data_IF_803001254311
#
_entry.id   IF_803001254311
#
_cell.length_a   1.000
_cell.length_b   1.000
_cell.length_c   1.000
_cell.angle_alpha   90.00
_cell.angle_beta   90.00
_cell.angle_gamma   90.00
#
_symmetry.space_group_name_H-M   'P 1'
#
loop_
_entity.id
_entity.type
_entity.pdbx_description
1 polymer ?
2 polymer ?
3 non-polymer ?
4 water ?
#
# COMPACT_ATOMS: atom_id res chain seq x y z
N UNK A 1 9.07 -22.44 6.09
CA UNK A 1 8.76 -21.16 6.68
C UNK A 1 7.45 -21.31 7.45
N UNK A 2 7.43 -20.88 8.71
CA UNK A 2 6.28 -21.07 9.61
C UNK A 2 4.96 -20.52 9.03
N UNK A 3 3.82 -21.13 9.40
CA UNK A 3 2.53 -20.65 8.88
C UNK A 3 2.18 -19.25 9.37
N UNK A 4 1.20 -18.62 8.74
CA UNK A 4 0.72 -17.34 9.22
C UNK A 4 0.22 -17.58 10.63
N UNK A 5 0.46 -16.58 11.50
CA UNK A 5 -0.02 -16.56 12.88
C UNK A 5 -0.86 -15.32 13.06
N UNK A 6 -1.78 -15.36 14.01
CA UNK A 6 -2.53 -14.16 14.37
C UNK A 6 -2.12 -13.66 15.76
N UNK A 7 -1.45 -12.52 15.80
CA UNK A 7 -1.08 -11.89 17.03
C UNK A 7 -2.31 -11.15 17.56
N UNK A 8 -2.75 -11.52 18.77
CA UNK A 8 -4.03 -11.07 19.31
C UNK A 8 -4.06 -9.57 19.55
N UNK A 9 -2.90 -8.97 19.82
CA UNK A 9 -2.86 -7.57 20.13
C UNK A 9 -1.52 -6.98 19.81
N UNK A 10 -1.48 -6.21 18.72
CA UNK A 10 -0.29 -5.50 18.33
C UNK A 10 -0.70 -4.09 17.96
N UNK A 11 0.30 -3.23 17.81
CA UNK A 11 0.07 -1.83 17.48
C UNK A 11 0.75 -1.48 16.14
N UNK A 12 -0.02 -0.99 15.17
CA UNK A 12 0.58 -0.69 13.87
C UNK A 12 0.50 0.79 13.60
N UNK A 13 1.61 1.34 13.10
CA UNK A 13 1.75 2.73 12.73
C UNK A 13 1.89 2.93 11.19
N UNK A 14 1.29 3.98 10.65
CA UNK A 14 1.66 4.45 9.34
C UNK A 14 2.13 5.89 9.45
N UNK A 15 3.05 6.28 8.57
CA UNK A 15 3.51 7.66 8.46
C UNK A 15 3.63 8.09 7.00
N UNK A 16 3.35 9.36 6.70
CA UNK A 16 3.41 9.85 5.32
C UNK A 16 3.82 11.34 5.23
N UNK A 17 4.46 11.72 4.12
CA UNK A 17 4.93 13.09 3.97
C UNK A 17 3.75 14.00 3.74
N UNK A 18 3.76 15.11 4.44
CA UNK A 18 2.75 16.14 4.28
C UNK A 18 3.12 17.00 3.07
N UNK A 19 2.12 17.26 2.23
CA UNK A 19 2.29 18.04 1.01
C UNK A 19 3.20 17.40 -0.01
N UNK A 20 3.16 16.08 -0.10
CA UNK A 20 4.05 15.37 -0.98
C UNK A 20 3.80 15.72 -2.45
N UNK A 21 2.55 15.67 -2.88
CA UNK A 21 2.28 15.99 -4.27
C UNK A 21 2.73 17.44 -4.55
N UNK A 22 2.61 18.33 -3.57
CA UNK A 22 3.05 19.71 -3.73
C UNK A 22 4.58 19.89 -3.79
N UNK A 23 5.30 19.08 -3.03
CA UNK A 23 6.76 19.05 -3.01
C UNK A 23 7.28 18.48 -4.33
N UNK A 24 6.56 17.49 -4.83
CA UNK A 24 6.90 16.83 -6.08
C UNK A 24 6.45 17.74 -7.20
N UNK A 25 5.66 18.74 -6.85
CA UNK A 25 5.18 19.68 -7.84
C UNK A 25 6.38 20.43 -8.37
N UNK A 26 7.27 20.85 -7.48
CA UNK A 26 8.41 21.63 -7.88
C UNK A 26 9.70 20.87 -7.70
N UNK A 27 9.70 19.60 -8.10
CA UNK A 27 10.92 18.79 -8.10
C UNK A 27 10.85 17.69 -9.17
N UNK A 28 12.02 17.23 -9.60
CA UNK A 28 12.14 16.04 -10.43
C UNK A 28 11.58 14.84 -9.66
N UNK A 29 11.07 13.82 -10.37
CA UNK A 29 10.59 12.63 -9.65
C UNK A 29 11.74 11.84 -9.02
N UNK A 30 12.94 11.96 -9.58
CA UNK A 30 14.10 11.32 -9.01
C UNK A 30 14.62 12.20 -7.88
N UNK A 31 14.37 13.50 -7.96
CA UNK A 31 14.66 14.38 -6.84
C UNK A 31 13.78 13.97 -5.67
N UNK A 32 12.50 13.73 -5.93
CA UNK A 32 11.56 13.49 -4.84
C UNK A 32 11.68 12.09 -4.29
N UNK A 33 12.19 11.18 -5.10
CA UNK A 33 12.41 9.93 -4.68
C UNK A 33 13.54 9.84 -3.78
N UNK A 34 14.61 10.57 -4.05
CA UNK A 34 15.75 10.55 -3.15
C UNK A 34 15.46 11.38 -1.86
N UNK A 35 14.47 12.26 -1.91
CA UNK A 35 13.99 12.94 -0.71
C UNK A 35 13.23 11.93 0.14
N UNK A 36 12.43 11.10 -0.53
CA UNK A 36 11.73 10.04 0.16
C UNK A 36 12.77 9.11 0.82
N UNK A 37 13.75 8.66 0.04
CA UNK A 37 14.74 7.69 0.52
C UNK A 37 15.57 8.24 1.71
N UNK A 38 15.83 9.54 1.69
CA UNK A 38 16.61 10.22 2.74
C UNK A 38 15.87 10.18 4.08
N UNK A 39 14.61 10.61 4.06
CA UNK A 39 13.73 10.45 5.19
C UNK A 39 13.60 8.99 5.65
N UNK A 40 13.52 8.06 4.72
CA UNK A 40 13.44 6.64 5.07
C UNK A 40 14.65 6.22 5.85
N UNK A 41 15.82 6.72 5.46
CA UNK A 41 17.06 6.28 6.07
C UNK A 41 17.25 6.86 7.46
N UNK A 42 16.70 8.04 7.67
CA UNK A 42 16.65 8.61 9.02
C UNK A 42 15.74 7.78 9.93
N UNK A 43 14.65 7.24 9.41
CA UNK A 43 13.76 6.41 10.22
C UNK A 43 14.45 5.10 10.56
N UNK A 44 15.10 4.52 9.56
CA UNK A 44 15.75 3.23 9.72
C UNK A 44 16.92 3.29 10.73
N UNK A 45 17.57 4.45 10.81
CA UNK A 45 18.69 4.64 11.75
C UNK A 45 18.23 5.11 13.15
N UNK A 46 17.03 5.68 13.24
CA UNK A 46 16.46 5.96 14.54
C UNK A 46 15.82 4.68 15.07
N UNK A 47 15.39 3.80 14.18
CA UNK A 47 14.71 2.58 14.61
C UNK A 47 15.73 1.50 15.05
N UNK A 48 17.01 1.81 14.91
CA UNK A 48 18.10 1.00 15.52
C UNK A 48 17.87 0.91 17.05
N UNK A 49 17.38 1.99 17.62
CA UNK A 49 17.18 2.08 19.04
C UNK A 49 15.86 1.41 19.49
N UNK A 50 14.99 1.04 18.56
CA UNK A 50 13.71 0.43 18.94
C UNK A 50 13.54 -0.97 18.35
N UNK A 51 14.22 -1.95 18.96
CA UNK A 51 14.33 -3.33 18.47
C UNK A 51 13.00 -4.07 18.36
N UNK A 52 12.08 -3.80 19.29
CA UNK A 52 10.82 -4.51 19.27
C UNK A 52 10.07 -4.19 17.98
N UNK A 53 10.48 -3.13 17.26
CA UNK A 53 9.71 -2.61 16.11
C UNK A 53 10.10 -3.23 14.77
N UNK A 54 9.10 -3.51 13.94
CA UNK A 54 9.27 -3.94 12.55
C UNK A 54 8.71 -2.92 11.54
N UNK A 55 9.53 -2.53 10.56
CA UNK A 55 9.14 -1.54 9.56
C UNK A 55 9.23 -2.01 8.11
N UNK A 56 8.23 -1.66 7.32
CA UNK A 56 8.28 -1.83 5.89
C UNK A 56 7.93 -0.50 5.17
N UNK A 57 8.75 -0.13 4.18
CA UNK A 57 8.44 0.99 3.30
C UNK A 57 7.44 0.47 2.28
N UNK A 58 6.29 1.12 2.11
CA UNK A 58 5.20 0.50 1.37
C UNK A 58 4.95 1.16 0.00
N UNK A 59 4.42 0.38 -0.94
CA UNK A 59 3.94 0.95 -2.20
C UNK A 59 2.84 1.96 -1.87
N UNK A 60 3.05 3.20 -2.30
CA UNK A 60 2.20 4.34 -1.97
C UNK A 60 2.98 5.37 -1.13
N UNK A 61 4.15 4.96 -0.64
CA UNK A 61 5.11 5.82 0.07
C UNK A 61 4.98 5.75 1.59
N UNK A 62 3.87 5.21 2.09
CA UNK A 62 3.69 5.10 3.51
C UNK A 62 4.81 4.27 4.11
N UNK A 63 5.34 4.76 5.23
CA UNK A 63 6.27 4.02 6.07
C UNK A 63 5.43 3.30 7.10
N UNK A 64 5.57 1.99 7.18
CA UNK A 64 4.82 1.25 8.18
C UNK A 64 5.74 0.70 9.29
N UNK A 65 5.20 0.58 10.49
CA UNK A 65 5.92 0.07 11.66
C UNK A 65 4.96 -0.78 12.51
N UNK A 66 5.43 -1.84 13.14
CA UNK A 66 4.54 -2.74 13.85
C UNK A 66 5.25 -3.18 15.15
N UNK A 67 4.48 -3.42 16.21
CA UNK A 67 5.05 -3.81 17.49
C UNK A 67 4.25 -4.97 18.07
N UNK A 68 4.97 -5.87 18.72
CA UNK A 68 4.37 -7.09 19.22
C UNK A 68 3.93 -8.09 18.13
N UNK A 69 4.65 -8.15 17.02
CA UNK A 69 4.41 -9.18 16.02
C UNK A 69 5.74 -9.85 15.81
N UNK A 70 6.80 -9.04 15.77
CA UNK A 70 8.16 -9.55 15.75
C UNK A 70 8.46 -10.24 17.07
N UNK A 71 8.67 -9.44 18.12
CA UNK A 71 8.83 -9.98 19.45
C UNK A 71 7.62 -9.56 20.29
N UNK A 72 7.20 -10.40 21.24
CA UNK A 72 6.16 -10.04 22.22
C UNK A 72 6.49 -8.78 23.02
N UNK A 73 5.46 -8.08 23.50
CA UNK A 73 5.70 -6.84 24.23
C UNK A 73 4.63 -6.51 25.28
N UNK A 74 3.40 -6.36 24.83
CA UNK A 74 2.34 -5.88 25.73
C UNK A 74 2.51 -4.38 25.84
N UNK A 75 3.69 -3.96 26.28
CA UNK A 75 4.08 -2.56 26.25
C UNK A 75 4.01 -1.88 24.84
N UNK A 76 3.63 -2.63 23.80
CA UNK A 76 3.80 -2.21 22.40
C UNK A 76 3.29 -0.82 22.05
N UNK A 77 2.10 -0.47 22.54
CA UNK A 77 1.48 0.78 22.16
C UNK A 77 2.40 1.90 22.57
N UNK A 78 2.94 1.80 23.76
CA UNK A 78 3.80 2.84 24.32
C UNK A 78 5.14 2.97 23.58
N UNK A 79 5.79 1.84 23.35
CA UNK A 79 7.07 1.89 22.65
C UNK A 79 6.86 2.42 21.22
N UNK A 80 5.81 1.95 20.56
CA UNK A 80 5.53 2.40 19.21
C UNK A 80 5.30 3.91 19.23
N UNK A 81 4.59 4.39 20.26
CA UNK A 81 4.17 5.78 20.28
C UNK A 81 5.34 6.72 20.49
N UNK A 82 6.24 6.36 21.39
CA UNK A 82 7.45 7.15 21.52
C UNK A 82 8.21 7.19 20.18
N UNK A 83 8.38 6.05 19.54
CA UNK A 83 8.99 6.08 18.21
C UNK A 83 8.26 7.03 17.26
N UNK A 84 6.94 7.13 17.36
CA UNK A 84 6.22 8.08 16.53
C UNK A 84 6.78 9.48 16.73
N UNK A 85 7.04 9.83 17.97
CA UNK A 85 7.58 11.15 18.30
C UNK A 85 8.96 11.29 17.69
N UNK A 86 9.84 10.31 17.91
CA UNK A 86 11.15 10.30 17.24
C UNK A 86 11.02 10.49 15.71
N UNK A 87 10.02 9.89 15.09
CA UNK A 87 9.82 10.04 13.67
C UNK A 87 9.64 11.51 13.33
N UNK A 88 8.80 12.18 14.12
CA UNK A 88 8.49 13.58 13.88
C UNK A 88 9.71 14.49 13.85
N UNK A 89 10.56 14.39 14.87
CA UNK A 89 11.77 15.21 14.92
C UNK A 89 12.81 14.77 13.89
N UNK A 90 12.79 13.49 13.52
CA UNK A 90 13.71 13.01 12.52
C UNK A 90 13.24 13.44 11.15
N UNK A 91 11.96 13.82 11.05
CA UNK A 91 11.40 14.33 9.80
C UNK A 91 11.91 15.74 9.54
N UNK A 92 12.11 16.52 10.60
CA UNK A 92 12.64 17.89 10.44
C UNK A 92 14.17 17.92 10.31
N UNK A 93 14.84 16.80 10.54
CA UNK A 93 16.27 16.73 10.25
C UNK A 93 16.55 16.65 8.74
N UNK A 94 15.52 16.33 7.96
CA UNK A 94 15.65 16.24 6.50
C UNK A 94 14.79 17.27 5.80
N UNK A 95 15.32 18.49 5.66
CA UNK A 95 14.59 19.56 5.01
C UNK A 95 14.36 19.25 3.53
N UNK A 96 13.64 20.15 2.85
CA UNK A 96 13.35 19.98 1.44
C UNK A 96 13.41 21.31 0.69
N UNK A 97 12.27 21.97 0.58
CA UNK A 97 12.20 23.26 -0.10
C UNK A 97 10.76 23.78 -0.15
N UNK A 101 11.76 22.35 4.85
CA UNK A 101 11.69 21.30 5.87
C UNK A 101 10.53 20.32 5.66
N UNK A 102 10.61 19.14 6.27
CA UNK A 102 9.67 18.07 5.94
C UNK A 102 8.79 17.69 7.12
N UNK A 103 7.49 17.66 6.89
CA UNK A 103 6.60 17.24 7.94
C UNK A 103 5.82 15.99 7.54
N UNK A 104 5.60 15.12 8.52
CA UNK A 104 4.85 13.91 8.36
C UNK A 104 3.50 13.91 9.08
N UNK A 105 2.68 12.93 8.73
CA UNK A 105 1.41 12.72 9.39
C UNK A 105 1.43 11.24 9.86
N UNK A 106 1.20 10.99 11.15
CA UNK A 106 1.31 9.63 11.72
C UNK A 106 -0.04 9.16 12.28
N UNK A 107 -0.40 7.90 12.00
CA UNK A 107 -1.58 7.28 12.56
C UNK A 107 -1.23 5.97 13.25
N UNK A 108 -1.84 5.67 14.39
CA UNK A 108 -1.66 4.36 15.01
C UNK A 108 -3.01 3.74 15.34
N UNK A 109 -3.03 2.41 15.43
CA UNK A 109 -4.23 1.67 15.84
C UNK A 109 -3.81 0.33 16.44
N UNK A 110 -4.55 -0.18 17.43
CA UNK A 110 -4.26 -1.46 18.07
C UNK A 110 -5.36 -2.52 17.84
N UNK A 111 -4.97 -3.78 17.70
CA UNK A 111 -5.92 -4.85 17.45
C UNK A 111 -5.24 -6.14 17.08
N UNK A 112 -6.01 -7.14 16.65
CA UNK A 112 -5.45 -8.41 16.14
C UNK A 112 -4.75 -8.19 14.80
N UNK A 113 -3.58 -8.80 14.58
CA UNK A 113 -2.83 -8.67 13.33
C UNK A 113 -2.29 -10.00 12.84
N UNK A 114 -2.68 -10.42 11.64
CA UNK A 114 -2.14 -11.65 11.06
C UNK A 114 -0.81 -11.40 10.34
N UNK A 115 0.18 -12.22 10.61
CA UNK A 115 1.47 -12.06 9.97
C UNK A 115 1.94 -13.37 9.35
N UNK A 116 2.61 -13.27 8.21
CA UNK A 116 3.21 -14.44 7.61
C UNK A 116 3.87 -14.09 6.29
N UNK A 117 4.31 -15.12 5.59
CA UNK A 117 5.09 -15.00 4.36
C UNK A 117 4.20 -15.23 3.10
N UNK A 118 4.32 -14.37 2.09
CA UNK A 118 3.67 -14.65 0.80
C UNK A 118 4.73 -14.55 -0.27
N UNK A 119 4.49 -15.17 -1.44
CA UNK A 119 5.46 -15.21 -2.53
C UNK A 119 6.34 -16.43 -2.45
N UNK A 120 6.97 -16.81 -3.55
CA UNK A 120 7.92 -17.95 -3.55
C UNK A 120 9.34 -17.52 -3.98
N UNK A 121 9.58 -17.35 -5.29
CA UNK A 121 10.85 -16.74 -5.74
C UNK A 121 11.15 -15.43 -5.04
N UNK A 122 10.11 -14.62 -4.84
CA UNK A 122 10.21 -13.30 -4.21
C UNK A 122 9.29 -13.20 -2.98
N UNK A 123 9.72 -13.76 -1.82
CA UNK A 123 8.85 -13.76 -0.64
C UNK A 123 8.89 -12.43 0.17
N UNK A 124 7.80 -12.14 0.83
CA UNK A 124 7.80 -10.98 1.65
C UNK A 124 7.02 -11.28 2.91
N UNK A 125 7.35 -10.58 3.99
CA UNK A 125 6.61 -10.68 5.24
C UNK A 125 5.34 -9.88 5.10
N UNK A 126 4.22 -10.46 5.50
CA UNK A 126 3.02 -9.87 5.30
C UNK A 126 2.32 -9.61 6.52
N UNK A 127 1.80 -8.39 6.61
CA UNK A 127 1.01 -7.91 7.76
C UNK A 127 -0.43 -7.66 7.31
N UNK A 128 -1.39 -8.35 7.92
CA UNK A 128 -2.71 -8.42 7.34
C UNK A 128 -3.84 -8.21 8.35
N UNK A 129 -4.95 -7.65 7.88
CA UNK A 129 -6.20 -7.59 8.61
C UNK A 129 -6.79 -6.20 8.86
N UNK A 130 -7.92 -6.17 9.54
CA UNK A 130 -8.61 -4.91 9.84
C UNK A 130 -7.81 -3.92 10.69
N UNK A 131 -6.99 -4.41 11.59
CA UNK A 131 -6.13 -3.52 12.35
C UNK A 131 -5.20 -2.74 11.43
N UNK A 132 -4.47 -3.43 10.54
CA UNK A 132 -3.58 -2.79 9.56
C UNK A 132 -4.30 -1.72 8.74
N UNK A 133 -5.49 -2.05 8.25
CA UNK A 133 -6.25 -1.18 7.37
C UNK A 133 -6.72 0.08 8.04
N UNK A 134 -7.13 -0.05 9.29
CA UNK A 134 -7.61 1.08 10.05
C UNK A 134 -6.43 2.00 10.40
N UNK A 135 -5.29 1.43 10.77
CA UNK A 135 -4.14 2.25 11.13
C UNK A 135 -3.77 3.12 9.93
N UNK A 136 -4.06 2.61 8.74
CA UNK A 136 -3.79 3.32 7.50
C UNK A 136 -4.70 4.54 7.31
N UNK A 137 -5.99 4.40 7.60
CA UNK A 137 -6.90 5.56 7.58
C UNK A 137 -6.52 6.54 8.72
N UNK A 138 -6.07 6.00 9.84
CA UNK A 138 -5.64 6.83 10.95
C UNK A 138 -4.63 7.84 10.44
N UNK A 139 -3.73 7.38 9.59
CA UNK A 139 -2.66 8.25 9.18
C UNK A 139 -3.21 9.20 8.11
N UNK A 140 -4.01 8.68 7.19
CA UNK A 140 -4.47 9.49 6.07
C UNK A 140 -5.66 10.37 6.48
N UNK A 141 -6.19 10.15 7.69
CA UNK A 141 -7.25 11.02 8.21
C UNK A 141 -6.72 11.82 9.38
N UNK A 142 -5.40 11.77 9.62
CA UNK A 142 -4.77 12.44 10.75
C UNK A 142 -4.37 13.85 10.37
N UNK A 143 -3.64 14.52 11.25
CA UNK A 143 -3.33 15.93 11.05
C UNK A 143 -1.85 16.08 10.83
N UNK A 144 -1.50 17.02 9.93
CA UNK A 144 -0.12 17.32 9.63
C UNK A 144 0.65 17.56 10.94
N UNK A 145 1.94 17.26 10.98
CA UNK A 145 2.74 17.52 12.17
C UNK A 145 2.32 16.78 13.43
N UNK A 146 1.22 16.02 13.41
CA UNK A 146 0.69 15.43 14.64
C UNK A 146 0.60 13.90 14.61
N UNK A 147 0.15 13.31 15.71
CA UNK A 147 0.00 11.87 15.82
C UNK A 147 -1.45 11.55 16.11
N UNK A 148 -2.13 10.95 15.16
CA UNK A 148 -3.50 10.54 15.29
C UNK A 148 -3.55 9.10 15.83
N UNK A 149 -4.04 8.90 17.07
CA UNK A 149 -4.12 7.55 17.65
C UNK A 149 -5.57 7.14 17.96
N UNK A 150 -5.92 5.87 17.71
CA UNK A 150 -7.29 5.41 17.92
C UNK A 150 -7.58 5.13 19.42
N UNK A 151 -8.86 4.90 19.72
CA UNK A 151 -9.28 4.53 21.06
C UNK A 151 -8.70 3.15 21.46
N UNK A 152 -8.75 2.18 20.55
CA UNK A 152 -8.17 0.86 20.84
C UNK A 152 -6.70 0.98 21.29
N UNK A 153 -5.98 1.87 20.63
CA UNK A 153 -4.57 2.13 20.92
C UNK A 153 -4.34 2.93 22.22
N UNK A 154 -5.12 3.99 22.43
CA UNK A 154 -5.03 4.79 23.64
C UNK A 154 -5.08 3.89 24.88
N UNK A 155 -6.05 2.96 24.89
CA UNK A 155 -6.29 2.06 26.02
C UNK A 155 -5.18 1.03 26.28
N UNK A 156 -4.54 0.56 25.22
CA UNK A 156 -3.42 -0.36 25.29
C UNK A 156 -2.17 0.27 25.91
N UNK A 157 -2.12 1.59 25.94
CA UNK A 157 -1.05 2.25 26.65
C UNK A 157 -1.01 1.75 28.10
N UNK A 158 0.17 1.34 28.54
CA UNK A 158 0.41 0.94 29.92
C UNK A 158 0.84 2.13 30.76
N UNK A 159 1.05 3.28 30.12
CA UNK A 159 1.57 4.47 30.79
C UNK A 159 1.00 5.76 30.19
N UNK A 160 -0.32 5.86 30.19
CA UNK A 160 -1.04 7.01 29.70
C UNK A 160 -0.44 8.27 30.21
N UNK A 161 -0.02 8.22 31.46
CA UNK A 161 0.29 9.41 32.22
C UNK A 161 1.48 10.27 31.85
N UNK A 162 2.27 9.88 30.87
CA UNK A 162 3.45 10.67 30.57
C UNK A 162 3.46 11.12 29.12
N UNK A 163 2.32 10.96 28.47
CA UNK A 163 2.17 11.31 27.06
C UNK A 163 1.38 12.59 26.88
N UNK A 164 0.33 12.76 27.67
CA UNK A 164 -0.48 13.97 27.63
C UNK A 164 -1.32 14.03 26.37
N UNK A 165 -2.40 13.25 26.34
CA UNK A 165 -3.29 13.22 25.19
C UNK A 165 -4.65 13.82 25.53
N UNK A 166 -4.85 15.08 25.14
CA UNK A 166 -6.10 15.77 25.41
C UNK A 166 -7.06 15.83 24.24
N UNK A 167 -6.56 16.18 23.07
CA UNK A 167 -7.47 16.41 21.94
C UNK A 167 -8.09 15.10 21.41
N UNK A 168 -9.40 15.10 21.31
CA UNK A 168 -10.12 13.96 20.83
C UNK A 168 -10.46 14.28 19.37
N UNK A 169 -10.79 13.25 18.64
CA UNK A 169 -11.25 13.45 17.30
C UNK A 169 -12.08 12.28 16.97
N UNK A 170 -12.50 12.22 15.72
CA UNK A 170 -13.18 11.06 15.22
C UNK A 170 -12.58 10.68 13.89
N UNK A 171 -12.94 9.49 13.43
CA UNK A 171 -12.64 9.03 12.11
C UNK A 171 -13.75 8.12 11.67
N UNK A 172 -14.07 8.11 10.39
CA UNK A 172 -15.03 7.16 9.88
C UNK A 172 -14.35 6.06 9.05
N UNK A 173 -13.79 6.42 7.91
CA UNK A 173 -13.05 5.46 7.09
C UNK A 173 -13.86 4.60 6.11
N UNK A 174 -15.17 4.52 6.31
CA UNK A 174 -16.10 3.91 5.36
C UNK A 174 -16.29 2.44 5.59
N UNK A 175 -15.47 1.84 6.44
CA UNK A 175 -15.59 0.42 6.68
C UNK A 175 -16.43 0.12 7.90
N UNK A 176 -16.66 1.14 8.72
CA UNK A 176 -17.48 0.99 9.91
C UNK A 176 -18.25 2.28 10.18
N UNK A 177 -18.66 2.47 11.43
CA UNK A 177 -19.29 3.72 11.82
C UNK A 177 -18.22 4.74 12.11
N UNK A 178 -18.32 5.36 13.29
CA UNK A 178 -17.36 6.37 13.70
C UNK A 178 -16.70 5.93 14.98
N UNK A 179 -15.37 5.95 14.99
CA UNK A 179 -14.57 5.63 16.16
C UNK A 179 -14.00 6.89 16.78
N UNK A 180 -13.72 6.84 18.07
CA UNK A 180 -13.07 7.94 18.75
C UNK A 180 -11.57 7.83 18.53
N UNK A 181 -10.92 8.98 18.40
CA UNK A 181 -9.48 9.06 18.27
C UNK A 181 -8.91 10.14 19.22
N UNK A 182 -7.58 10.19 19.33
CA UNK A 182 -6.89 11.18 20.13
C UNK A 182 -5.78 11.78 19.29
N UNK A 183 -5.51 13.07 19.46
CA UNK A 183 -4.40 13.65 18.76
C UNK A 183 -3.30 13.99 19.73
N UNK A 184 -2.08 13.97 19.22
CA UNK A 184 -0.94 14.22 20.07
C UNK A 184 0.06 15.04 19.27
N UNK A 185 0.27 16.26 19.73
CA UNK A 185 1.24 17.14 19.12
C UNK A 185 2.61 16.73 19.64
N UNK A 186 3.65 16.95 18.83
CA UNK A 186 5.00 16.69 19.30
C UNK A 186 5.78 17.99 19.45
N UNK A 187 5.29 18.88 20.32
CA UNK A 187 5.93 20.18 20.52
C UNK A 187 6.31 20.38 21.99
N UNK B 1 23.96 -2.31 -5.64
CA UNK B 1 22.75 -1.92 -6.37
C UNK B 1 22.92 -0.67 -7.20
N UNK B 2 22.16 -0.62 -8.28
CA UNK B 2 22.14 0.53 -9.18
C UNK B 2 21.15 1.52 -8.62
N UNK B 3 21.37 2.81 -8.87
CA UNK B 3 20.49 3.82 -8.30
C UNK B 3 19.10 3.74 -8.88
N UNK B 4 18.21 4.59 -8.39
CA UNK B 4 16.89 4.68 -8.95
C UNK B 4 16.98 5.12 -10.42
N UNK B 5 15.99 4.73 -11.21
CA UNK B 5 15.89 5.13 -12.60
C UNK B 5 14.48 5.55 -12.88
N UNK B 6 14.28 6.57 -13.70
CA UNK B 6 12.94 6.82 -14.18
C UNK B 6 12.68 6.06 -15.48
N UNK B 7 11.71 5.16 -15.50
CA UNK B 7 11.26 4.53 -16.73
C UNK B 7 10.15 5.35 -17.33
N UNK B 8 10.39 5.94 -18.51
CA UNK B 8 9.51 6.93 -19.17
C UNK B 8 8.18 6.37 -19.60
N UNK B 9 8.05 5.07 -19.70
CA UNK B 9 6.75 4.52 -20.06
C UNK B 9 6.60 3.08 -19.67
N UNK B 10 5.78 2.86 -18.67
CA UNK B 10 5.50 1.55 -18.16
C UNK B 10 4.01 1.47 -17.90
N UNK B 11 3.53 0.28 -17.57
CA UNK B 11 2.12 0.11 -17.25
C UNK B 11 2.07 -0.53 -15.87
N UNK B 12 1.16 -0.04 -15.03
CA UNK B 12 0.96 -0.53 -13.66
C UNK B 12 -0.48 -1.02 -13.52
N UNK B 13 -0.63 -2.15 -12.87
CA UNK B 13 -1.91 -2.80 -12.69
C UNK B 13 -2.09 -3.03 -11.17
N UNK B 14 -3.25 -2.65 -10.61
CA UNK B 14 -3.61 -3.09 -9.28
C UNK B 14 -4.87 -3.95 -9.35
N UNK B 15 -4.91 -4.96 -8.51
CA UNK B 15 -6.07 -5.80 -8.38
C UNK B 15 -6.47 -5.94 -6.92
N UNK B 16 -7.78 -5.99 -6.71
CA UNK B 16 -8.37 -6.19 -5.40
C UNK B 16 -9.50 -7.17 -5.43
N UNK B 17 -9.72 -7.87 -4.32
CA UNK B 17 -10.86 -8.73 -4.19
C UNK B 17 -12.12 -7.91 -3.90
N UNK B 18 -13.17 -8.21 -4.64
CA UNK B 18 -14.45 -7.52 -4.51
C UNK B 18 -15.19 -8.00 -3.26
N UNK B 19 -15.83 -7.08 -2.54
CA UNK B 19 -16.54 -7.40 -1.31
C UNK B 19 -15.74 -8.22 -0.30
N UNK B 20 -14.53 -7.79 0.01
CA UNK B 20 -13.66 -8.60 0.80
C UNK B 20 -14.22 -8.55 2.19
N UNK B 21 -14.76 -7.40 2.56
CA UNK B 21 -15.32 -7.20 3.87
C UNK B 21 -16.52 -8.13 4.12
N UNK B 22 -17.27 -8.45 3.07
CA UNK B 22 -18.40 -9.37 3.20
C UNK B 22 -17.86 -10.76 3.47
N UNK B 23 -16.72 -11.08 2.88
CA UNK B 23 -16.11 -12.40 3.04
C UNK B 23 -15.44 -12.54 4.41
N UNK B 24 -14.80 -11.48 4.88
CA UNK B 24 -14.02 -11.54 6.09
C UNK B 24 -14.96 -11.57 7.27
N UNK B 25 -15.97 -10.71 7.24
CA UNK B 25 -16.89 -10.55 8.35
C UNK B 25 -17.55 -11.87 8.67
N UNK B 26 -17.82 -12.64 7.63
CA UNK B 26 -18.57 -13.85 7.81
C UNK B 26 -17.68 -15.07 7.86
N UNK B 27 -16.47 -14.89 8.37
CA UNK B 27 -15.55 -16.00 8.60
C UNK B 27 -14.30 -15.50 9.30
N UNK B 28 -13.30 -16.36 9.46
CA UNK B 28 -12.15 -16.03 10.29
C UNK B 28 -11.02 -15.33 9.53
N UNK B 29 -10.22 -14.53 10.25
CA UNK B 29 -9.08 -13.79 9.69
C UNK B 29 -7.92 -14.68 9.22
N UNK B 30 -7.66 -15.78 9.91
CA UNK B 30 -6.58 -16.67 9.51
C UNK B 30 -7.05 -17.46 8.28
N UNK B 31 -8.36 -17.61 8.12
CA UNK B 31 -8.91 -18.35 6.98
C UNK B 31 -8.98 -17.47 5.75
N UNK B 32 -9.42 -16.25 5.96
CA UNK B 32 -9.55 -15.33 4.87
C UNK B 32 -8.14 -15.00 4.36
N UNK B 33 -7.15 -15.07 5.24
CA UNK B 33 -5.89 -14.85 4.86
C UNK B 33 -5.46 -15.90 4.00
N UNK B 34 -5.86 -17.14 4.28
CA UNK B 34 -5.55 -18.25 3.38
C UNK B 34 -6.27 -18.12 2.04
N UNK B 35 -7.45 -17.50 2.06
CA UNK B 35 -8.15 -17.25 0.82
C UNK B 35 -7.20 -16.38 0.00
N UNK B 36 -6.70 -15.32 0.63
CA UNK B 36 -5.88 -14.33 -0.05
C UNK B 36 -4.62 -14.97 -0.63
N UNK B 37 -3.96 -15.83 0.15
CA UNK B 37 -2.71 -16.45 -0.29
C UNK B 37 -2.98 -17.47 -1.42
N UNK B 38 -4.17 -18.07 -1.40
CA UNK B 38 -4.63 -19.02 -2.42
C UNK B 38 -4.67 -18.29 -3.74
N UNK B 39 -5.38 -17.18 -3.75
CA UNK B 39 -5.46 -16.32 -4.90
C UNK B 39 -4.06 -15.91 -5.38
N UNK B 40 -3.21 -15.46 -4.47
CA UNK B 40 -1.87 -15.00 -4.82
C UNK B 40 -1.07 -16.10 -5.51
N UNK B 41 -1.17 -17.31 -5.00
CA UNK B 41 -0.42 -18.42 -5.55
C UNK B 41 -0.91 -18.74 -6.95
N UNK B 42 -2.18 -18.49 -7.24
CA UNK B 42 -2.71 -18.74 -8.57
C UNK B 42 -2.21 -17.64 -9.52
N UNK B 43 -2.30 -16.39 -9.10
CA UNK B 43 -1.68 -15.29 -9.83
C UNK B 43 -0.21 -15.61 -10.10
N UNK B 44 0.51 -15.93 -9.01
CA UNK B 44 1.97 -16.18 -9.05
C UNK B 44 2.35 -17.36 -9.96
N UNK B 45 1.43 -18.31 -10.13
CA UNK B 45 1.65 -19.45 -11.01
C UNK B 45 1.41 -19.06 -12.50
N UNK B 46 0.41 -18.23 -12.74
CA UNK B 46 0.05 -17.83 -14.09
C UNK B 46 1.10 -16.90 -14.61
N UNK B 47 1.72 -16.13 -13.71
CA UNK B 47 2.56 -15.02 -14.12
C UNK B 47 3.95 -15.52 -14.59
N UNK B 48 4.26 -16.78 -14.33
CA UNK B 48 5.52 -17.33 -14.80
C UNK B 48 5.51 -17.46 -16.34
N UNK B 49 4.30 -17.51 -16.92
CA UNK B 49 4.14 -17.46 -18.38
C UNK B 49 4.23 -16.05 -18.92
N UNK B 50 4.37 -15.05 -18.04
CA UNK B 50 4.45 -13.67 -18.47
C UNK B 50 5.72 -13.00 -17.95
N UNK B 51 6.88 -13.47 -18.42
CA UNK B 51 8.20 -13.09 -17.87
C UNK B 51 8.53 -11.57 -17.94
N UNK B 52 7.82 -10.85 -18.80
CA UNK B 52 7.94 -9.40 -18.90
C UNK B 52 7.40 -8.70 -17.62
N UNK B 53 6.53 -9.40 -16.90
CA UNK B 53 5.80 -8.86 -15.76
C UNK B 53 6.52 -9.09 -14.42
N UNK B 54 6.50 -8.06 -13.60
CA UNK B 54 6.95 -8.17 -12.25
C UNK B 54 5.73 -7.91 -11.31
N UNK B 55 5.53 -8.76 -10.31
CA UNK B 55 4.42 -8.59 -9.34
C UNK B 55 4.87 -8.22 -7.92
N UNK B 56 3.94 -7.70 -7.13
CA UNK B 56 4.18 -7.34 -5.73
C UNK B 56 2.87 -7.46 -5.00
N UNK B 57 2.80 -8.30 -3.99
CA UNK B 57 1.58 -8.34 -3.19
C UNK B 57 1.77 -7.25 -2.13
N UNK B 58 0.84 -6.30 -2.04
CA UNK B 58 1.09 -5.06 -1.30
C UNK B 58 0.45 -5.03 0.08
N UNK B 59 1.06 -4.26 0.98
CA UNK B 59 0.64 -4.21 2.39
C UNK B 59 -0.86 -4.04 2.63
N UNK B 60 -1.57 -3.27 1.81
CA UNK B 60 -3.03 -3.31 1.95
C UNK B 60 -3.84 -4.48 1.36
N UNK B 61 -3.17 -5.52 0.80
CA UNK B 61 -3.82 -6.66 0.10
C UNK B 61 -3.89 -6.55 -1.44
N UNK B 62 -3.59 -5.38 -2.01
CA UNK B 62 -3.69 -5.29 -3.46
C UNK B 62 -2.58 -6.10 -4.15
N UNK B 63 -2.93 -6.82 -5.20
CA UNK B 63 -1.92 -7.49 -6.02
C UNK B 63 -1.48 -6.51 -7.12
N UNK B 64 -0.18 -6.28 -7.26
CA UNK B 64 0.29 -5.21 -8.14
C UNK B 64 1.31 -5.78 -9.11
N UNK B 65 1.14 -5.41 -10.38
CA UNK B 65 1.99 -5.88 -11.48
C UNK B 65 2.43 -4.70 -12.33
N UNK B 66 3.66 -4.77 -12.82
CA UNK B 66 4.19 -3.68 -13.61
C UNK B 66 4.95 -4.25 -14.83
N UNK B 67 4.85 -3.56 -15.95
CA UNK B 67 5.51 -3.93 -17.18
C UNK B 67 6.36 -2.83 -17.70
N UNK B 68 7.52 -3.21 -18.19
CA UNK B 68 8.47 -2.32 -18.79
C UNK B 68 9.30 -1.62 -17.78
N UNK B 69 9.44 -2.22 -16.63
CA UNK B 69 10.29 -1.63 -15.64
C UNK B 69 11.47 -2.55 -15.42
N UNK B 70 11.22 -3.84 -15.46
CA UNK B 70 12.28 -4.83 -15.35
C UNK B 70 12.87 -5.16 -16.73
N UNK B 71 12.16 -5.97 -17.51
CA UNK B 71 12.60 -6.34 -18.84
C UNK B 71 12.00 -5.44 -19.89
N UNK B 72 12.81 -4.87 -20.79
CA UNK B 72 12.22 -4.05 -21.85
C UNK B 72 11.09 -4.78 -22.61
N UNK B 73 9.99 -4.08 -22.78
CA UNK B 73 8.82 -4.67 -23.38
C UNK B 73 7.99 -3.58 -24.00
N UNK B 74 8.03 -3.48 -25.32
CA UNK B 74 7.41 -2.37 -26.00
C UNK B 74 5.87 -2.45 -26.05
N UNK B 75 5.30 -3.65 -26.01
CA UNK B 75 3.85 -3.75 -26.04
C UNK B 75 3.43 -4.01 -24.59
N UNK B 76 3.98 -3.21 -23.67
CA UNK B 76 3.80 -3.45 -22.22
C UNK B 76 2.32 -3.35 -21.79
N UNK B 77 1.56 -2.39 -22.35
CA UNK B 77 0.15 -2.34 -21.98
C UNK B 77 -0.56 -3.59 -22.51
N UNK B 78 -0.13 -4.09 -23.66
CA UNK B 78 -0.81 -5.22 -24.30
C UNK B 78 -0.61 -6.47 -23.46
N UNK B 79 0.64 -6.75 -23.13
CA UNK B 79 1.00 -7.90 -22.29
C UNK B 79 0.31 -7.87 -20.94
N UNK B 80 0.33 -6.73 -20.28
CA UNK B 80 -0.26 -6.58 -18.97
C UNK B 80 -1.83 -6.64 -19.02
N UNK B 81 -2.45 -5.99 -20.03
CA UNK B 81 -3.90 -6.16 -20.20
C UNK B 81 -4.26 -7.64 -20.37
N UNK B 82 -3.42 -8.37 -21.10
CA UNK B 82 -3.68 -9.77 -21.32
C UNK B 82 -3.57 -10.54 -20.01
N UNK B 83 -2.53 -10.25 -19.24
CA UNK B 83 -2.40 -10.86 -17.95
C UNK B 83 -3.59 -10.48 -17.03
N UNK B 84 -4.19 -9.31 -17.22
CA UNK B 84 -5.34 -8.94 -16.38
C UNK B 84 -6.54 -9.81 -16.70
N UNK B 85 -6.70 -10.21 -17.97
CA UNK B 85 -7.80 -11.12 -18.31
C UNK B 85 -7.49 -12.47 -17.63
N UNK B 86 -6.22 -12.82 -17.61
CA UNK B 86 -5.81 -14.06 -16.96
C UNK B 86 -6.17 -14.03 -15.48
N UNK B 87 -5.82 -12.94 -14.80
CA UNK B 87 -6.14 -12.81 -13.39
C UNK B 87 -7.61 -13.04 -13.14
N UNK B 88 -8.48 -12.43 -13.94
CA UNK B 88 -9.91 -12.66 -13.73
C UNK B 88 -10.26 -14.11 -13.81
N UNK B 89 -9.62 -14.83 -14.73
CA UNK B 89 -9.79 -16.29 -14.87
C UNK B 89 -9.29 -17.09 -13.65
N UNK B 90 -8.06 -16.84 -13.24
CA UNK B 90 -7.51 -17.47 -12.06
C UNK B 90 -8.38 -17.20 -10.83
N UNK B 91 -9.00 -16.03 -10.78
CA UNK B 91 -9.90 -15.70 -9.66
C UNK B 91 -11.19 -16.54 -9.64
N UNK B 92 -11.68 -16.96 -10.80
CA UNK B 92 -12.93 -17.70 -10.81
C UNK B 92 -12.74 -19.16 -10.46
N UNK B 93 -11.49 -19.61 -10.39
CA UNK B 93 -11.20 -20.94 -9.81
C UNK B 93 -10.78 -20.96 -8.32
N UNK B 94 -11.22 -19.95 -7.57
CA UNK B 94 -11.04 -19.89 -6.13
C UNK B 94 -12.43 -19.68 -5.54
N UNK B 95 -12.74 -20.28 -4.39
CA UNK B 95 -14.08 -20.17 -3.80
C UNK B 95 -14.13 -19.39 -2.48
N UNK B 100 -19.92 -17.48 -3.68
CA UNK B 100 -19.10 -18.65 -3.96
C UNK B 100 -17.75 -18.25 -4.54
N UNK B 101 -17.72 -18.00 -5.82
CA UNK B 101 -16.48 -17.65 -6.51
C UNK B 101 -16.00 -16.27 -6.12
N UNK B 102 -14.71 -16.04 -6.30
CA UNK B 102 -14.15 -14.77 -5.95
C UNK B 102 -14.15 -13.90 -7.18
N UNK B 103 -14.52 -12.65 -7.00
CA UNK B 103 -14.40 -11.68 -8.07
C UNK B 103 -13.32 -10.62 -7.79
N UNK B 104 -12.72 -10.09 -8.84
CA UNK B 104 -11.70 -9.08 -8.64
C UNK B 104 -12.05 -7.80 -9.38
N UNK B 105 -11.45 -6.72 -8.92
CA UNK B 105 -11.59 -5.44 -9.54
C UNK B 105 -10.17 -5.12 -9.95
N UNK B 106 -9.95 -4.85 -11.24
CA UNK B 106 -8.62 -4.55 -11.72
C UNK B 106 -8.58 -3.13 -12.30
N UNK B 107 -7.50 -2.39 -12.05
CA UNK B 107 -7.30 -1.08 -12.66
C UNK B 107 -5.90 -0.96 -13.27
N UNK B 108 -5.76 -0.20 -14.38
CA UNK B 108 -4.44 -0.03 -15.04
C UNK B 108 -4.20 1.39 -15.50
N UNK B 109 -2.93 1.79 -15.47
CA UNK B 109 -2.61 3.09 -16.00
C UNK B 109 -1.19 3.06 -16.54
N UNK B 110 -0.84 3.94 -17.46
CA UNK B 110 0.54 3.95 -18.00
C UNK B 110 1.17 5.31 -17.87
N UNK B 111 2.49 5.35 -17.71
CA UNK B 111 3.25 6.59 -17.56
C UNK B 111 4.64 6.26 -17.09
N UNK B 112 5.44 7.30 -16.80
CA UNK B 112 6.73 7.15 -16.12
C UNK B 112 6.58 6.60 -14.68
N UNK B 113 7.55 5.80 -14.27
CA UNK B 113 7.60 5.16 -12.97
C UNK B 113 9.05 5.26 -12.56
N UNK B 114 9.30 5.69 -11.34
CA UNK B 114 10.65 5.63 -10.83
C UNK B 114 10.80 4.23 -10.22
N UNK B 115 11.93 3.59 -10.43
CA UNK B 115 12.14 2.31 -9.79
C UNK B 115 13.56 2.28 -9.24
N UNK B 116 13.70 1.70 -8.05
CA UNK B 116 14.98 1.54 -7.38
C UNK B 116 14.84 0.73 -6.10
N UNK B 117 15.91 0.61 -5.32
CA UNK B 117 15.81 -0.15 -4.08
C UNK B 117 15.79 0.78 -2.88
N UNK B 118 14.95 0.45 -1.90
CA UNK B 118 15.00 1.14 -0.61
C UNK B 118 15.24 0.15 0.53
N UNK B 119 15.94 0.60 1.57
CA UNK B 119 16.20 -0.22 2.74
C UNK B 119 17.61 -0.77 2.72
N UNK B 120 18.13 -1.20 3.88
CA UNK B 120 19.45 -1.81 3.94
C UNK B 120 19.34 -3.28 4.33
N UNK B 121 19.26 -3.56 5.63
CA UNK B 121 19.25 -4.93 6.12
C UNK B 121 18.10 -5.67 5.46
N UNK B 122 17.00 -4.97 5.19
CA UNK B 122 15.96 -5.55 4.32
C UNK B 122 15.61 -4.64 3.16
N UNK B 123 16.27 -4.87 2.02
CA UNK B 123 15.99 -4.02 0.87
C UNK B 123 14.69 -4.43 0.16
N UNK B 124 14.09 -3.49 -0.54
CA UNK B 124 12.81 -3.71 -1.18
C UNK B 124 12.96 -3.06 -2.54
N UNK B 125 12.46 -3.70 -3.59
CA UNK B 125 12.37 -3.03 -4.89
C UNK B 125 11.15 -2.10 -4.83
N UNK B 126 11.37 -0.82 -5.11
CA UNK B 126 10.43 0.16 -4.93
C UNK B 126 9.96 0.75 -6.18
N UNK B 127 8.65 0.90 -6.30
CA UNK B 127 8.05 1.48 -7.50
C UNK B 127 7.25 2.66 -7.04
N UNK B 128 7.50 3.81 -7.65
CA UNK B 128 7.15 5.05 -7.03
C UNK B 128 6.66 6.05 -8.03
N UNK B 129 5.56 6.71 -7.73
CA UNK B 129 5.20 7.84 -8.49
C UNK B 129 3.76 8.01 -8.72
N UNK B 130 3.48 9.03 -9.51
CA UNK B 130 2.13 9.38 -9.82
C UNK B 130 1.48 8.27 -10.68
N UNK B 131 2.26 7.58 -11.47
CA UNK B 131 1.69 6.57 -12.34
C UNK B 131 1.16 5.39 -11.54
N UNK B 132 1.94 4.97 -10.57
CA UNK B 132 1.52 3.95 -9.60
C UNK B 132 0.31 4.37 -8.78
N UNK B 133 0.33 5.58 -8.25
CA UNK B 133 -0.83 6.05 -7.51
C UNK B 133 -2.05 6.05 -8.38
N UNK B 134 -1.93 6.51 -9.63
CA UNK B 134 -3.11 6.63 -10.49
C UNK B 134 -3.66 5.24 -10.85
N UNK B 135 -2.78 4.28 -11.18
CA UNK B 135 -3.20 2.92 -11.48
C UNK B 135 -4.02 2.33 -10.33
N UNK B 136 -3.65 2.68 -9.11
CA UNK B 136 -4.34 2.23 -7.89
C UNK B 136 -5.76 2.79 -7.82
N UNK B 137 -5.86 4.10 -8.06
CA UNK B 137 -7.16 4.77 -8.29
C UNK B 137 -7.97 4.20 -9.48
N UNK B 138 -7.32 3.70 -10.48
CA UNK B 138 -8.06 3.05 -11.56
C UNK B 138 -8.71 1.80 -11.01
N UNK B 139 -8.06 1.12 -10.07
CA UNK B 139 -8.67 -0.06 -9.45
C UNK B 139 -9.81 0.35 -8.49
N UNK B 140 -9.55 1.24 -7.53
CA UNK B 140 -10.57 1.64 -6.56
C UNK B 140 -11.77 2.26 -7.25
N UNK B 141 -11.55 2.93 -8.38
CA UNK B 141 -12.63 3.57 -9.11
C UNK B 141 -13.27 2.71 -10.19
N UNK B 142 -12.81 1.46 -10.34
CA UNK B 142 -13.27 0.56 -11.36
C UNK B 142 -14.53 -0.20 -10.96
N UNK B 143 -14.73 -1.36 -11.56
CA UNK B 143 -15.99 -2.09 -11.42
C UNK B 143 -15.72 -3.59 -11.20
N UNK B 144 -16.46 -4.18 -10.26
CA UNK B 144 -16.31 -5.62 -9.95
C UNK B 144 -16.41 -6.47 -11.23
N UNK B 145 -15.51 -7.44 -11.39
CA UNK B 145 -15.50 -8.32 -12.54
C UNK B 145 -14.97 -7.72 -13.86
N UNK B 146 -14.47 -6.50 -13.79
CA UNK B 146 -14.01 -5.81 -14.97
C UNK B 146 -12.60 -5.24 -14.82
N UNK B 147 -12.09 -4.72 -15.92
CA UNK B 147 -10.78 -4.12 -15.96
C UNK B 147 -10.96 -2.67 -16.38
N UNK B 148 -10.33 -1.76 -15.68
CA UNK B 148 -10.65 -0.38 -15.79
C UNK B 148 -9.37 0.28 -16.16
N UNK B 149 -9.28 0.91 -17.33
CA UNK B 149 -8.01 1.40 -17.75
C UNK B 149 -8.11 2.82 -18.18
N UNK B 150 -7.01 3.55 -17.99
CA UNK B 150 -7.01 4.95 -18.23
C UNK B 150 -6.84 5.15 -19.74
N UNK B 151 -7.11 6.36 -20.20
CA UNK B 151 -6.88 6.74 -21.57
C UNK B 151 -5.44 6.58 -21.93
N UNK B 152 -4.53 6.99 -21.04
CA UNK B 152 -3.10 6.85 -21.25
C UNK B 152 -2.71 5.42 -21.50
N UNK B 153 -3.29 4.51 -20.74
CA UNK B 153 -3.02 3.11 -20.96
C UNK B 153 -3.65 2.61 -22.28
N UNK B 154 -4.79 3.15 -22.68
CA UNK B 154 -5.40 2.75 -23.92
C UNK B 154 -4.51 3.20 -25.11
N UNK B 155 -3.99 4.41 -25.04
CA UNK B 155 -3.10 4.84 -25.92
C UNK B 155 -1.93 4.06 -26.09
N UNK B 156 -1.36 3.49 -25.03
CA UNK B 156 -0.11 2.73 -25.14
C UNK B 156 -0.35 1.36 -25.69
N UNK B 157 -1.59 0.94 -25.69
CA UNK B 157 -1.95 -0.38 -26.18
C UNK B 157 -1.68 -0.38 -27.69
N UNK B 158 -0.90 -1.35 -28.16
CA UNK B 158 -0.48 -1.38 -29.56
C UNK B 158 -1.57 -2.03 -30.37
N UNK B 159 -2.06 -3.15 -29.86
CA UNK B 159 -3.14 -3.89 -30.46
C UNK B 159 -4.51 -3.57 -29.88
N UNK B 160 -4.94 -2.33 -29.98
CA UNK B 160 -6.30 -1.97 -29.64
C UNK B 160 -7.35 -2.94 -30.09
N UNK B 161 -7.06 -3.63 -31.17
CA UNK B 161 -8.08 -4.37 -31.91
C UNK B 161 -8.26 -5.79 -31.36
N UNK B 162 -7.28 -6.27 -30.60
CA UNK B 162 -7.38 -7.59 -29.99
C UNK B 162 -8.31 -7.63 -28.76
N UNK B 163 -8.61 -6.48 -28.14
CA UNK B 163 -9.44 -6.44 -26.95
C UNK B 163 -10.80 -5.78 -27.20
N UNK B 164 -11.83 -6.29 -26.52
CA UNK B 164 -13.14 -5.65 -26.53
C UNK B 164 -13.24 -4.50 -25.53
N UNK B 165 -12.37 -3.51 -25.62
CA UNK B 165 -12.43 -2.34 -24.79
C UNK B 165 -13.64 -1.42 -25.16
N UNK B 166 -14.40 -1.02 -24.17
CA UNK B 166 -15.49 -0.06 -24.33
C UNK B 166 -15.05 1.23 -23.64
N UNK B 167 -15.38 2.35 -24.24
CA UNK B 167 -15.17 3.62 -23.59
C UNK B 167 -16.16 3.73 -22.46
N UNK B 168 -15.67 3.95 -21.24
CA UNK B 168 -16.50 4.36 -20.14
C UNK B 168 -16.90 5.85 -20.23
N UNK B 169 -15.93 6.72 -20.21
CA UNK B 169 -16.23 8.11 -20.30
C UNK B 169 -15.40 8.89 -19.30
N UNK B 170 -15.82 10.11 -19.00
CA UNK B 170 -15.13 10.96 -18.03
C UNK B 170 -15.62 10.73 -16.63
N UNK B 171 -14.73 10.27 -15.75
CA UNK B 171 -15.04 10.20 -14.34
C UNK B 171 -14.07 11.09 -13.59
N UNK B 172 -14.45 11.61 -12.45
CA UNK B 172 -13.44 12.29 -11.66
C UNK B 172 -12.77 11.27 -10.73
N UNK B 173 -11.49 11.45 -10.51
CA UNK B 173 -10.68 10.45 -9.86
C UNK B 173 -9.99 11.20 -8.73
N UNK B 174 -10.15 10.70 -7.50
CA UNK B 174 -9.57 11.30 -6.29
C UNK B 174 -8.19 11.90 -6.59
N UNK B 175 -8.00 13.18 -6.33
CA UNK B 175 -6.69 13.78 -6.45
C UNK B 175 -6.24 14.08 -7.86
N UNK B 176 -7.01 13.69 -8.84
CA UNK B 176 -6.61 13.70 -10.21
C UNK B 176 -7.46 14.58 -11.11
N UNK B 177 -8.65 14.94 -10.68
CA UNK B 177 -9.59 15.64 -11.55
C UNK B 177 -10.27 14.72 -12.58
N UNK B 178 -10.70 15.27 -13.71
CA UNK B 178 -11.35 14.42 -14.70
C UNK B 178 -10.39 13.52 -15.46
N UNK B 179 -10.73 12.25 -15.58
CA UNK B 179 -9.99 11.36 -16.45
C UNK B 179 -10.92 10.55 -17.36
N UNK B 180 -10.51 10.36 -18.61
CA UNK B 180 -11.27 9.47 -19.47
C UNK B 180 -10.83 8.03 -19.27
N UNK B 181 -11.79 7.11 -19.10
CA UNK B 181 -11.40 5.74 -18.84
C UNK B 181 -12.17 4.74 -19.71
N UNK B 182 -11.76 3.48 -19.65
CA UNK B 182 -12.24 2.45 -20.54
C UNK B 182 -12.48 1.22 -19.73
N UNK B 183 -13.41 0.38 -20.16
CA UNK B 183 -13.60 -0.89 -19.48
C UNK B 183 -13.44 -2.10 -20.39
N UNK B 184 -13.04 -3.21 -19.80
CA UNK B 184 -12.96 -4.43 -20.56
C UNK B 184 -13.50 -5.54 -19.68
N UNK B 185 -14.56 -6.19 -20.11
CA UNK B 185 -15.07 -7.41 -19.43
C UNK B 185 -14.44 -8.70 -19.90
N UNK B 186 -14.02 -9.56 -18.96
CA UNK B 186 -13.54 -10.92 -19.27
C UNK B 186 -14.68 -11.86 -19.71
N UNK B 187 -14.43 -13.17 -19.77
CA UNK B 187 -15.44 -14.21 -20.03
C UNK B 187 -15.42 -14.63 -21.49
X LIG C 1 -0.54 15.14 0.56
X LIG C 1 0.20 15.42 -0.73
X LIG C 1 -0.74 16.42 1.34
X LIG C 1 -1.88 14.54 0.22
X LIG C 1 0.25 14.16 1.41
X LIG D 1 6.54 -15.85 -6.70
X LIG D 1 6.90 -17.30 -6.88
X LIG D 1 5.95 -15.39 -8.03
X LIG D 1 5.53 -15.81 -5.59
X LIG D 1 7.71 -14.94 -6.35
X LIG E 1 -14.65 15.78 18.93
X LIG E 1 -15.16 14.34 18.92
X LIG E 1 -13.71 16.08 17.76
X LIG E 1 -15.89 16.68 18.89
X LIG E 1 -13.86 16.00 20.21
X LIG F 1 -13.97 -4.05 -1.87
X LIG F 1 -12.66 -4.49 -2.52
X LIG F 1 -13.95 -2.56 -1.60
X LIG F 1 -15.17 -4.33 -2.76
X LIG F 1 -14.13 -4.77 -0.54
X LIG G 1 -10.19 14.15 -22.98
X LIG G 1 -10.14 12.68 -23.38
X LIG G 1 -9.53 14.95 -24.09
X LIG G 1 -11.62 14.61 -22.78
X LIG G 1 -9.44 14.31 -21.68
X LIG H 1 17.25 -1.02 7.36
X LIG H 1 18.40 -1.80 7.96
X LIG H 1 17.80 0.07 6.48
X LIG H 1 16.31 -1.93 6.58
X LIG H 1 16.49 -0.38 8.51
X LIG I 1 -6.27 15.27 -23.33
X LIG I 1 -6.31 14.41 -24.57
X LIG I 1 -7.26 16.41 -23.49
X LIG I 1 -6.58 14.40 -22.13
X LIG I 1 -4.89 15.85 -23.14
X LIG J 1 13.58 -4.42 8.14
X LIG J 1 14.93 -3.97 7.62
X LIG J 1 12.51 -3.96 7.17
X LIG J 1 13.53 -5.93 8.26
X LIG J 1 13.33 -3.81 9.50
#
# INVERSE_FOLDING_TARGET
>A
SAPAQEHPEATVLFSDIVGFTEIASRSSPLEVCSLLDELYQRFDAAIEEYPQLYKVETIGDAYMVVCNVTVPCDDHADVLLEFALRMHEEASRVASSLGEPVRIRVGMHSGPVVAGVVGRKMPRFCLFGDTVNTASRMESHGEAGQIHISEACYCCLRSKERFEIRERGNITVKGKGTMRTYLLSPLERT
>B
SAPAQEHPEATVLFSDIVGFTEIASRSSPLEVCSLLDELYQRFDAAIEEYPQLYKVETIGDAYMVVCNVTVPCDDHADVLLEFALRMHEEASRVASSLGEPVRIRVGMHSGPVVAGVVGRKMPRFCLFGDTVNTASRMESHGEAGQIHISEACYCCLRSKERFEIRERGNITVKGKGTMRTYLLSPLERT
>C hetero
1 PO4 P O1 O2 O3 O4
>D hetero
1 PO4 P O1 O2 O3 O4
>E hetero
1 PO4 P O1 O2 O3 O4
>F hetero
1 PO4 P O1 O2 O3 O4
>G hetero
1 PO4 P O1 O2 O3 O4
>H hetero
1 PO4 P O1 O2 O3 O4
>I hetero
1 PO4 P O1 O2 O3 O4
>J hetero
1 PO4 P O1 O2 O3 O4
#
